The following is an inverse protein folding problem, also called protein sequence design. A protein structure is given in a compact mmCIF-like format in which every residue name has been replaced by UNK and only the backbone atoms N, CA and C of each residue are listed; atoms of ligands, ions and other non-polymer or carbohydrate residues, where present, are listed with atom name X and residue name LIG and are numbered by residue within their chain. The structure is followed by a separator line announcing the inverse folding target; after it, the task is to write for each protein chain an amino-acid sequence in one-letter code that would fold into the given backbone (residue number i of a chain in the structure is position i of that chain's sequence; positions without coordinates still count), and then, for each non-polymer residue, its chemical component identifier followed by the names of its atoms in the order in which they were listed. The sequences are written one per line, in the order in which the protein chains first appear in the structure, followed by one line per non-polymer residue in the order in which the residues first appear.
data_IF_884680483329
#
_entry.id   IF_884680483329
#
_cell.length_a   1.000
_cell.length_b   1.000
_cell.length_c   1.000
_cell.angle_alpha   90.00
_cell.angle_beta   90.00
_cell.angle_gamma   90.00
#
_symmetry.space_group_name_H-M   'P 1'
#
loop_
_entity.id
_entity.type
_entity.pdbx_description
1 polymer ?
#
# COMPACT_ATOMS: atom_id res chain seq x y z
N UNK A 1 -5.91 16.23 -8.64
CA UNK A 1 -6.95 15.26 -8.29
C UNK A 1 -6.91 13.59 -9.30
N UNK A 2 -7.43 14.16 -10.96
CA UNK A 2 -7.43 13.35 -11.59
C UNK A 2 -6.11 12.02 -12.02
N UNK A 3 -4.96 12.72 -11.75
CA UNK A 3 -3.54 12.63 -12.19
C UNK A 3 -3.13 11.61 -10.94
N UNK A 4 -3.61 11.83 -9.99
CA UNK A 4 -3.40 10.49 -8.82
C UNK A 4 -3.98 9.44 -9.01
N UNK A 5 -5.56 9.30 -9.56
CA UNK A 5 -6.44 8.67 -9.52
C UNK A 5 -5.77 7.69 -11.14
N UNK A 6 -5.40 8.12 -12.50
CA UNK A 6 -4.19 7.96 -13.63
C UNK A 6 -3.66 7.25 -12.90
N UNK A 7 -2.54 7.74 -11.97
CA UNK A 7 -1.80 6.92 -11.77
C UNK A 7 -1.53 5.45 -11.01
N UNK A 8 -2.45 5.73 -10.27
CA UNK A 8 -3.15 4.21 -9.20
C UNK A 8 -4.25 3.51 -10.05
N UNK A 9 -4.53 3.90 -11.15
CA UNK A 9 -4.83 3.17 -12.47
C UNK A 9 -4.25 2.04 -13.03
N UNK A 10 -2.89 2.75 -13.19
CA UNK A 10 -2.03 1.53 -13.52
C UNK A 10 -1.53 0.61 -12.83
N UNK A 11 -1.41 1.17 -10.90
CA UNK A 11 -1.52 -0.23 -9.93
C UNK A 11 -3.00 -1.52 -10.25
N UNK A 12 -3.78 -1.10 -10.42
CA UNK A 12 -5.15 -1.91 -10.74
C UNK A 12 -5.12 -2.89 -12.21
N UNK A 13 -4.01 -1.94 -12.73
CA UNK A 13 -3.76 -2.79 -14.26
C UNK A 13 -2.89 -4.23 -14.41
N UNK A 14 -1.88 -3.71 -13.24
CA UNK A 14 -0.91 -4.71 -12.73
C UNK A 14 -1.66 -5.95 -12.64
N UNK A 15 -0.84 -7.33 -13.69
CA UNK A 15 -1.15 -8.39 -13.19
C UNK A 15 -0.19 -9.14 -12.17
N UNK A 16 -0.68 -9.50 -11.16
CA UNK A 16 -0.46 -10.54 -10.02
C UNK A 16 -0.54 -11.92 -9.86
N UNK A 17 -0.21 -13.02 -9.85
CA UNK A 17 -0.40 -14.11 -9.51
C UNK A 17 -0.65 -14.58 -7.48
N UNK A 18 -0.84 -13.32 -6.99
CA UNK A 18 -0.75 -13.85 -5.59
C UNK A 18 -1.75 -12.82 -4.98
N UNK A 19 -1.84 -11.47 -5.45
CA UNK A 19 -2.54 -10.52 -4.99
C UNK A 19 -3.24 -9.52 -6.40
N UNK A 20 -4.24 -8.70 -5.62
CA UNK A 20 -4.92 -7.74 -6.70
C UNK A 20 -5.17 -6.48 -5.84
N UNK A 21 -4.98 -5.31 -6.86
CA UNK A 21 -5.71 -4.03 -6.25
C UNK A 21 -7.01 -3.73 -7.04
N UNK A 22 -8.09 -3.07 -6.54
CA UNK A 22 -9.02 -2.45 -6.90
C UNK A 22 -9.28 -1.62 -7.48
N UNK A 23 -9.47 -1.37 -8.84
CA UNK A 23 -9.96 0.28 -9.53
C UNK A 23 -9.70 1.23 -8.15
N UNK A 24 -9.16 2.64 -8.35
CA UNK A 24 -9.12 3.20 -7.61
C UNK A 24 -10.52 4.53 -7.19
N UNK A 25 -10.85 4.46 -5.66
CA UNK A 25 -12.32 5.33 -5.83
C UNK A 25 -11.66 6.55 -5.38
N UNK A 26 -12.08 7.98 -6.22
CA UNK A 26 -11.65 9.12 -5.98
C UNK A 26 -12.80 9.38 -4.89
N UNK A 27 -12.62 9.68 -3.17
CA UNK A 27 -13.22 10.12 -2.18
C UNK A 27 -12.99 11.65 -2.20
N UNK A 28 -13.90 12.71 -1.59
CA UNK A 28 -13.15 14.29 -2.39
C UNK A 28 -12.01 14.67 -1.18
N UNK A 29 -11.57 15.89 -1.35
CA UNK A 29 -10.70 16.05 -0.58
C UNK A 29 -9.28 15.47 -0.94
N UNK A 30 -8.58 14.97 -1.52
CA UNK A 30 -7.43 14.52 -1.49
C UNK A 30 -7.04 12.82 -1.42
N UNK A 31 -8.37 12.84 -1.26
CA UNK A 31 -8.68 10.83 -0.77
C UNK A 31 -8.94 9.85 -1.66
N UNK A 32 -8.08 8.82 -2.03
CA UNK A 32 -8.32 7.68 -2.90
C UNK A 32 -8.06 6.35 -2.25
N UNK A 33 -9.06 5.55 -2.35
CA UNK A 33 -9.65 4.69 -2.09
C UNK A 33 -8.76 3.01 -2.98
N UNK A 34 -8.45 2.42 -2.35
CA UNK A 34 -7.93 1.03 -3.10
C UNK A 34 -7.81 0.29 -2.20
N UNK A 35 -8.81 -1.10 -2.70
CA UNK A 35 -8.46 -2.21 -1.44
C UNK A 35 -7.61 -3.39 -2.22
N UNK A 36 -6.79 -3.66 -1.26
CA UNK A 36 -6.02 -4.94 -1.62
C UNK A 36 -6.59 -6.36 -1.50
N UNK A 37 -6.79 -7.40 -2.25
CA UNK A 37 -7.26 -8.70 -1.97
C UNK A 37 -5.92 -9.21 -2.04
N UNK A 38 -5.61 -10.13 -1.07
CA UNK A 38 -4.40 -11.39 -0.66
C UNK A 38 -5.65 -12.46 -1.72
N UNK A 39 -5.04 -12.79 -2.58
CA UNK A 39 -5.41 -14.58 -3.37
C UNK A 39 -4.16 -15.52 -2.86
N UNK A 40 -3.15 -15.19 -2.31
CA UNK A 40 -2.07 -16.50 -1.95
C UNK A 40 -2.66 -17.40 -1.05
N UNK A 41 -3.69 -17.04 -0.03
CA UNK A 41 -4.53 -18.19 0.99
C UNK A 41 -5.46 -18.45 0.45
N UNK A 42 -5.69 -18.34 -0.99
CA UNK A 42 -7.32 -18.36 -0.77
C UNK A 42 -7.32 -20.20 -1.10
N UNK A 43 -8.34 -20.53 -0.31
CA UNK A 43 -8.63 -21.78 -0.41
C UNK A 43 -7.92 -22.51 1.02
N UNK A 44 -7.22 -21.57 2.05
CA UNK A 44 -7.14 -22.35 3.65
C UNK A 44 -7.61 -21.22 4.28
N UNK A 45 -8.63 -22.31 5.30
CA UNK A 45 -9.33 -21.95 6.64
C UNK A 45 -8.37 -21.28 7.70
N UNK A 46 -7.97 -19.80 7.93
CA UNK A 46 -7.29 -19.78 9.07
C UNK A 46 -7.39 -20.31 10.20
N UNK A 47 -6.96 -20.99 10.72
CA UNK A 47 -7.56 -21.68 12.03
C UNK A 47 -7.22 -21.02 13.22
N UNK A 48 -7.84 -21.03 14.37
CA UNK A 48 -7.64 -20.73 15.53
C UNK A 48 -6.70 -19.36 15.90
N UNK A 49 -7.20 -18.38 16.37
CA UNK A 49 -6.51 -17.10 17.30
C UNK A 49 -5.58 -16.97 17.11
N UNK A 50 -4.77 -16.77 15.99
CA UNK A 50 -3.25 -16.04 16.41
C UNK A 50 -3.32 -14.80 16.26
N UNK A 51 -2.99 -13.81 17.71
CA UNK A 51 -2.94 -12.87 18.00
C UNK A 51 -3.39 -11.78 16.75
N UNK A 52 -4.53 -11.45 16.93
CA UNK A 52 -5.06 -10.51 15.47
C UNK A 52 -4.03 -9.43 15.24
N UNK A 53 -3.00 -8.77 16.40
CA UNK A 53 -2.02 -7.94 15.75
C UNK A 53 -1.09 -8.92 14.96
N UNK A 54 -0.45 -9.99 15.25
CA UNK A 54 0.14 -10.57 14.89
C UNK A 54 -0.10 -10.72 13.20
N UNK A 55 -1.18 -11.79 13.56
CA UNK A 55 -1.59 -11.37 11.92
C UNK A 55 -2.03 -10.40 10.99
N UNK A 56 -2.60 -9.34 11.31
CA UNK A 56 -2.90 -8.49 10.55
C UNK A 56 -1.22 -7.79 10.53
N UNK A 57 0.06 -7.51 11.54
CA UNK A 57 1.40 -7.46 10.99
C UNK A 57 1.84 -8.03 9.76
N UNK A 58 1.75 -9.30 10.43
CA UNK A 58 2.15 -10.10 8.98
C UNK A 58 1.45 -10.34 7.95
N UNK A 59 0.37 -9.62 7.63
CA UNK A 59 -0.72 -9.14 6.53
C UNK A 59 -0.12 -7.60 5.72
N UNK A 60 -0.42 -6.57 6.64
CA UNK A 60 0.07 -4.77 6.67
C UNK A 60 1.53 -4.86 5.91
N UNK A 61 2.20 -5.58 6.53
CA UNK A 61 3.50 -5.53 6.36
C UNK A 61 4.33 -5.96 4.77
N UNK A 62 3.53 -7.40 4.44
CA UNK A 62 3.74 -7.27 2.60
C UNK A 62 2.83 -6.69 2.16
N UNK A 63 1.63 -6.13 2.40
CA UNK A 63 0.36 -5.18 1.69
C UNK A 63 1.18 -3.90 0.76
N UNK A 64 1.36 -3.34 2.21
CA UNK A 64 1.86 -1.74 2.36
C UNK A 64 3.39 -2.20 1.83
N UNK A 65 4.49 -2.67 1.43
CA UNK A 65 5.37 -2.90 1.08
C UNK A 65 5.47 -3.38 -0.16
N UNK A 66 4.44 -3.98 -0.69
CA UNK A 66 4.12 -4.55 -1.89
C UNK A 66 3.58 -3.23 -2.87
N UNK A 67 2.82 -2.43 -2.41
CA UNK A 67 2.15 -0.95 -2.53
C UNK A 67 3.14 0.34 -2.70
N UNK A 68 3.83 -0.13 -1.97
CA UNK A 68 5.06 1.08 -2.03
C UNK A 68 5.69 0.69 -2.74
N UNK A 69 6.71 -0.47 -3.32
CA UNK A 69 7.08 -0.96 -4.20
C UNK A 69 6.79 -0.88 -5.55
N UNK A 70 5.18 -0.71 -5.77
CA UNK A 70 4.52 -0.68 -7.18
C UNK A 70 4.50 0.85 -7.56
N UNK A 71 4.32 1.52 -6.62
CA UNK A 71 4.20 3.12 -6.52
C UNK A 71 5.54 3.33 -6.90
N UNK A 72 6.79 3.32 -6.26
CA UNK A 72 8.01 3.32 -6.78
C UNK A 72 9.00 2.73 -8.10
N UNK A 73 8.56 1.65 -8.33
CA UNK A 73 9.19 0.77 -9.69
C UNK A 73 7.97 0.50 -10.74
N UNK A 74 6.50 0.79 -10.55
CA UNK A 74 5.50 0.53 -11.51
C UNK A 74 5.04 1.98 -11.86
N UNK A 75 5.08 2.89 -10.79
CA UNK A 75 4.13 3.96 -11.67
C UNK A 75 5.45 5.02 -11.04
N UNK A 76 6.65 4.63 -10.64
CA UNK A 76 8.10 5.92 -10.38
C UNK A 76 7.56 7.04 -9.39
N UNK A 77 6.65 6.80 -8.85
CA UNK A 77 6.64 8.09 -8.00
C UNK A 77 7.67 8.04 -6.82
N UNK A 78 8.14 9.27 -6.56
CA UNK A 78 8.92 9.47 -5.88
C UNK A 78 8.33 10.00 -4.40
N UNK A 79 8.35 8.64 -3.48
CA UNK A 79 7.70 8.45 -2.17
C UNK A 79 8.99 9.36 -0.89
N UNK A 80 8.34 9.48 0.10
CA UNK A 80 9.01 10.23 0.93
C UNK A 80 10.51 8.86 1.26
N UNK A 81 11.31 9.61 2.23
CA UNK A 81 12.17 8.62 2.88
C UNK A 81 11.94 8.10 3.83
N UNK A 82 10.52 8.92 4.57
CA UNK A 82 10.63 8.20 5.62
C UNK A 82 9.14 7.20 5.53
N UNK A 83 8.92 6.36 6.12
CA UNK A 83 7.24 6.16 6.09
C UNK A 83 6.60 5.93 7.34
N UNK A 84 5.86 6.46 7.72
CA UNK A 84 4.74 6.60 8.82
C UNK A 84 3.46 5.70 8.04
N UNK A 85 3.29 4.74 9.07
CA UNK A 85 2.24 3.81 9.06
C UNK A 85 1.50 3.65 10.53
N UNK A 86 0.13 3.86 10.19
CA UNK A 86 -0.77 3.17 11.67
C UNK A 86 -1.88 2.03 11.37
N UNK A 87 -1.92 1.43 12.54
CA UNK A 87 -2.71 0.55 12.12
C UNK A 87 -3.87 0.75 13.28
N UNK A 88 -5.49 0.70 13.05
CA UNK A 88 -6.52 0.99 13.86
C UNK A 88 -7.23 -0.30 13.78
N UNK A 89 -7.83 -0.70 15.12
CA UNK A 89 -8.98 -1.54 15.38
C UNK A 89 -9.69 -1.29 16.29
N UNK A 90 -11.37 -1.16 15.85
CA UNK A 90 -12.40 -0.28 16.52
C UNK A 90 -11.95 1.07 16.94
N UNK A 91 -11.58 1.92 16.11
CA UNK A 91 -10.72 2.89 16.45
C UNK A 91 -9.86 3.30 17.34
N UNK A 92 -9.37 2.50 17.99
CA UNK A 92 -7.93 2.17 18.79
C UNK A 92 -6.75 2.07 17.56
N UNK A 93 -5.85 2.82 18.23
CA UNK A 93 -4.17 2.49 17.48
C UNK A 93 -3.84 1.21 18.14
N UNK A 94 -3.92 0.04 17.52
CA UNK A 94 -2.98 -1.18 17.87
C UNK A 94 -1.16 -1.36 17.56
N UNK A 95 -1.34 -0.69 16.50
CA UNK A 95 -0.12 -0.42 16.15
C UNK A 95 0.27 0.85 15.43
N UNK A 96 1.75 2.03 15.51
CA UNK A 96 2.24 2.92 15.00
C UNK A 96 4.12 2.29 14.72
N UNK A 97 4.47 2.85 12.93
CA UNK A 97 5.56 2.25 12.96
C UNK A 97 5.92 3.47 12.15
N UNK A 98 7.32 3.46 12.57
CA UNK A 98 8.40 4.48 11.43
C UNK A 98 9.08 4.09 10.71
N UNK A 99 9.46 3.52 9.14
CA UNK A 99 10.46 2.88 8.63
C UNK A 99 11.09 4.09 7.33
N UNK A 100 12.18 3.42 7.70
CA UNK A 100 12.92 4.47 6.52
C UNK A 100 12.78 3.42 5.14
N UNK A 101 12.31 4.37 3.85
CA UNK A 101 11.59 3.62 2.63
C UNK A 101 12.58 2.86 1.85
N UNK A 102 14.33 3.27 1.90
CA UNK A 102 15.23 1.83 1.58
C UNK A 102 14.93 0.89 2.37
N UNK A 103 14.71 0.88 3.36
CA UNK A 103 14.30 -1.12 3.89
C UNK A 103 13.17 -1.38 3.50
N UNK A 104 12.63 -0.80 2.25
CA UNK A 104 11.20 -1.15 1.76
C UNK A 104 11.30 -1.49 0.77
N UNK A 105 11.97 -0.68 -0.14
CA UNK A 105 11.71 -0.25 -1.57
C UNK A 105 13.13 0.58 -2.09
N UNK A 106 13.70 -0.60 -2.76
CA UNK A 106 15.14 0.12 -3.79
C UNK A 106 14.57 -0.36 -4.98
N UNK A 107 15.06 0.82 -6.25
CA UNK A 107 15.27 1.96 -6.01
C UNK A 107 13.65 2.67 -5.62
N UNK A 108 13.65 4.08 -5.28
CA UNK A 108 12.56 4.71 -5.10
C UNK A 108 12.21 5.48 -6.79
N UNK A 109 10.91 5.94 -7.18
CA UNK A 109 11.05 6.52 -8.27
C UNK A 109 11.46 8.35 -8.04
N UNK A 110 11.08 8.82 -9.26
CA UNK A 110 11.42 10.22 -9.10
C UNK A 110 10.30 11.42 -9.78
N UNK A 111 9.35 10.25 -10.43
CA UNK A 111 7.67 11.06 -10.29
C UNK A 111 7.34 11.83 -9.11
N UNK A 112 7.36 13.07 -9.26
CA UNK A 112 6.64 13.64 -8.05
C UNK A 112 4.81 13.82 -7.97
N UNK A 113 4.22 13.40 -7.59
CA UNK A 113 3.07 13.47 -7.16
C UNK A 113 2.46 15.07 -7.50
N UNK A 114 3.26 15.75 -6.86
CA UNK A 114 2.46 17.37 -6.45
C UNK A 114 3.81 18.38 -7.12
N UNK A 115 3.94 19.11 -7.68
CA UNK A 115 5.16 20.48 -8.05
C UNK A 115 5.76 20.09 -9.29
N UNK A 116 6.79 20.82 -9.27
CA UNK A 116 7.89 21.03 -10.39
C UNK A 116 9.38 20.37 -9.39
N UNK A 117 9.95 19.23 -9.97
CA UNK A 117 11.41 19.08 -9.04
C UNK A 117 12.03 20.08 -9.17
N UNK A 118 12.12 20.62 -8.04
CA UNK A 118 13.41 21.90 -7.43
C UNK A 118 15.05 21.15 -8.09
#
# INVERSE_FOLDING_TARGET
MERLAEILQALSASSSSSYVWTNPVLLGDGVVVLAYRDRSVEGQTLSDGAHIADYVLNLVRPVVFTFLHDCAAIAHLRLSDVIEMRVTADKRSVADFSLPLADIVQPNGNRLLWGVAS
#
